data_IF_108903044360
#
_entry.id   IF_108903044360
#
_cell.length_a   1.000
_cell.length_b   1.000
_cell.length_c   1.000
_cell.angle_alpha   90.00
_cell.angle_beta   90.00
_cell.angle_gamma   90.00
#
_symmetry.space_group_name_H-M   'P 1'
#
loop_
_entity.id
_entity.type
_entity.pdbx_description
1 polymer ?
#
# COMPACT_ATOMS: atom_id res chain seq x y z
N UNK A 1 -22.88 -5.59 -5.79
CA UNK A 1 -22.46 -4.44 -5.23
C UNK A 1 -22.27 -3.00 -5.06
N UNK A 2 -22.79 -1.80 -5.29
CA UNK A 2 -22.83 -0.90 -5.22
C UNK A 2 -20.89 -0.43 -5.32
N UNK A 3 -20.45 0.66 -6.60
CA UNK A 3 -19.28 1.22 -6.36
C UNK A 3 -19.65 2.90 -6.46
N UNK A 4 -19.10 3.49 -5.70
CA UNK A 4 -19.51 4.88 -5.79
C UNK A 4 -17.87 5.46 -5.94
N UNK A 5 -18.31 6.61 -7.00
CA UNK A 5 -16.42 7.26 -7.39
C UNK A 5 -16.95 8.64 -6.20
N UNK A 6 -15.51 8.47 -5.66
CA UNK A 6 -15.74 9.69 -4.33
C UNK A 6 -14.50 10.78 -4.56
N UNK A 7 -14.66 11.76 -3.85
CA UNK A 7 -13.31 12.75 -3.44
C UNK A 7 -13.64 13.33 -2.27
N UNK A 8 -12.48 13.28 -1.72
CA UNK A 8 -12.08 13.88 -0.45
C UNK A 8 -10.74 14.28 -0.54
N UNK A 9 -10.19 15.47 0.82
CA UNK A 9 -8.79 16.11 0.51
C UNK A 9 -8.35 15.80 1.44
N UNK A 10 -6.75 15.77 1.39
CA UNK A 10 -5.70 15.77 1.96
C UNK A 10 -5.46 16.68 3.16
N UNK A 11 -4.36 16.74 4.22
CA UNK A 11 -3.55 18.09 4.74
C UNK A 11 -3.28 19.11 4.19
N UNK A 12 -2.98 19.31 2.75
CA UNK A 12 -2.57 20.30 2.15
C UNK A 12 -3.93 20.93 0.97
N UNK A 13 -4.86 20.10 1.35
CA UNK A 13 -5.84 20.73 0.33
C UNK A 13 -5.77 20.33 -1.05
N UNK A 14 -5.25 18.89 -1.15
CA UNK A 14 -5.12 18.10 -2.70
C UNK A 14 -6.33 17.51 -3.03
N UNK A 15 -7.25 17.27 -3.79
CA UNK A 15 -8.65 16.31 -3.73
C UNK A 15 -7.79 15.00 -4.27
N UNK A 16 -8.49 13.97 -3.36
CA UNK A 16 -7.92 12.48 -3.86
C UNK A 16 -9.27 12.39 -4.23
N UNK A 17 -8.85 10.95 -5.46
CA UNK A 17 -9.64 10.44 -5.91
C UNK A 17 -10.04 9.04 -5.52
N UNK A 18 -11.16 8.44 -5.10
CA UNK A 18 -11.25 6.85 -4.11
C UNK A 18 -12.73 6.38 -4.97
N UNK A 19 -12.65 5.38 -4.71
CA UNK A 19 -14.15 4.48 -4.76
C UNK A 19 -14.34 3.69 -3.73
N UNK A 20 -15.54 4.12 -2.96
CA UNK A 20 -16.25 3.19 -1.93
C UNK A 20 -16.95 2.12 -2.44
N UNK A 21 -17.06 1.12 -1.99
CA UNK A 21 -17.93 -0.17 -2.23
C UNK A 21 -18.58 -0.63 -0.93
N UNK A 22 -19.62 -0.32 -0.61
CA UNK A 22 -20.54 -0.72 0.60
C UNK A 22 -21.03 -2.39 0.04
N UNK A 23 -20.75 -3.01 0.92
CA UNK A 23 -22.30 -4.16 1.09
C UNK A 23 -23.42 -3.81 0.76
N UNK A 24 -24.50 -4.58 0.03
CA UNK A 24 -25.65 -4.22 -0.45
C UNK A 24 -26.72 -3.97 1.19
N UNK A 25 -26.09 -4.68 2.30
CA UNK A 25 -26.68 -4.73 3.50
C UNK A 25 -26.55 -3.14 4.18
N UNK A 26 -25.22 -3.08 4.04
CA UNK A 26 -25.07 -1.40 4.71
C UNK A 26 -25.85 -0.23 4.56
N UNK A 27 -26.00 0.32 5.43
CA UNK A 27 -26.82 1.77 5.76
C UNK A 27 -26.74 2.38 7.56
N UNK A 28 -27.25 3.27 7.94
CA UNK A 28 -27.16 3.76 8.87
C UNK A 28 -27.76 3.04 9.95
N UNK A 29 -28.62 2.12 9.53
CA UNK A 29 -29.42 1.03 10.80
C UNK A 29 -28.34 -0.39 11.09
N UNK A 30 -27.53 -0.01 9.92
CA UNK A 30 -26.66 -1.47 10.10
C UNK A 30 -25.12 -1.35 9.31
N UNK A 31 -24.72 -0.44 9.73
CA UNK A 31 -22.98 -0.08 9.86
C UNK A 31 -22.51 -0.98 9.52
N UNK A 32 -21.25 -0.91 8.64
CA UNK A 32 -20.43 -2.18 8.12
C UNK A 32 -18.87 -1.83 8.74
N UNK A 33 -18.22 -2.69 9.37
CA UNK A 33 -16.57 -2.65 9.36
C UNK A 33 -16.37 -2.40 7.99
N UNK A 34 -15.02 -1.86 7.97
CA UNK A 34 -14.28 -1.03 6.86
C UNK A 34 -12.92 -1.16 6.57
N UNK A 35 -12.29 -1.55 5.73
CA UNK A 35 -10.72 -1.68 5.18
C UNK A 35 -10.55 -0.32 4.43
N UNK A 36 -9.76 0.62 4.60
CA UNK A 36 -8.73 1.03 3.61
C UNK A 36 -7.58 0.61 2.79
N UNK A 37 -7.85 0.53 1.38
CA UNK A 37 -6.65 -0.08 0.70
C UNK A 37 -5.79 0.92 0.26
N UNK A 38 -4.61 0.44 0.72
CA UNK A 38 -3.34 1.12 0.37
C UNK A 38 -2.28 0.62 -0.92
N UNK A 39 -2.27 1.37 -1.99
CA UNK A 39 -2.01 0.96 -3.57
C UNK A 39 -0.54 0.66 -3.29
N UNK A 40 -0.01 -0.10 -3.91
CA UNK A 40 1.47 -0.20 -4.17
C UNK A 40 2.23 0.98 -4.68
N UNK A 41 3.30 0.78 -5.24
CA UNK A 41 4.48 1.66 -5.60
C UNK A 41 3.54 2.11 -6.81
N UNK A 42 3.51 2.20 -7.95
CA UNK A 42 2.93 2.99 -9.20
C UNK A 42 1.46 2.33 -9.15
N UNK A 43 1.08 2.93 -7.51
CA UNK A 43 -0.63 2.16 -7.46
C UNK A 43 -1.51 3.74 -7.75
N UNK A 44 -2.15 2.75 -8.96
CA UNK A 44 -3.97 3.64 -8.86
C UNK A 44 -5.02 2.69 -8.54
N UNK A 45 -5.92 3.17 -8.07
CA UNK A 45 -7.08 2.25 -7.29
C UNK A 45 -7.48 0.87 -8.23
N UNK A 46 -7.48 1.27 -9.86
CA UNK A 46 -8.29 0.45 -10.55
C UNK A 46 -6.90 -0.76 -11.03
N UNK A 47 -5.89 -0.70 -9.83
CA UNK A 47 -5.25 -1.97 -10.45
C UNK A 47 -4.97 -2.96 -9.02
N UNK A 48 -5.18 -4.01 -8.87
CA UNK A 48 -4.84 -5.40 -7.78
C UNK A 48 -6.69 -4.83 -7.10
N UNK A 49 -6.70 -3.87 -6.51
CA UNK A 49 -7.40 -3.44 -5.39
C UNK A 49 -9.17 -3.69 -5.68
N UNK A 50 -9.62 -3.66 -7.10
CA UNK A 50 -10.92 -3.56 -7.18
C UNK A 50 -10.85 -5.27 -7.16
N UNK A 51 -10.06 -6.35 -7.21
CA UNK A 51 -10.44 -7.51 -6.84
C UNK A 51 -10.19 -7.86 -5.58
N UNK A 52 -9.40 -7.34 -4.74
CA UNK A 52 -9.43 -7.44 -3.17
C UNK A 52 -10.66 -6.51 -2.70
N UNK A 53 -11.62 -5.43 -2.85
CA UNK A 53 -12.44 -4.79 -2.54
C UNK A 53 -13.60 -6.06 -2.75
N UNK A 54 -14.22 -6.14 -4.07
CA UNK A 54 -14.71 -7.48 -4.22
C UNK A 54 -15.06 -8.56 -3.56
N UNK A 55 -13.45 -9.23 -3.16
CA UNK A 55 -13.38 -10.22 -1.85
C UNK A 55 -13.67 -9.87 -0.44
N UNK A 56 -13.58 -8.54 -0.15
CA UNK A 56 -13.67 -8.13 1.07
C UNK A 56 -15.28 -8.20 1.62
N UNK A 57 -15.73 -7.81 0.07
CA UNK A 57 -16.90 -7.38 0.50
C UNK A 57 -17.85 -8.33 0.01
N UNK A 58 -17.52 -9.86 -0.27
CA UNK A 58 -18.44 -10.81 -0.44
C UNK A 58 -18.23 -11.02 1.10
N UNK A 59 -17.50 -10.87 2.15
CA UNK A 59 -17.70 -10.93 3.61
C UNK A 59 -18.23 -9.78 4.33
N UNK A 60 -18.85 -8.95 3.68
CA UNK A 60 -19.51 -7.85 4.42
C UNK A 60 -18.76 -6.95 4.96
N UNK A 61 -17.38 -6.44 4.28
CA UNK A 61 -16.67 -5.54 4.95
C UNK A 61 -17.27 -4.29 3.85
N UNK A 62 -16.92 -3.07 4.46
CA UNK A 62 -17.06 -2.00 3.24
C UNK A 62 -15.52 -1.88 2.88
N UNK A 63 -15.47 -1.28 1.55
CA UNK A 63 -13.69 -0.48 1.47
C UNK A 63 -13.80 0.48 0.53
N UNK A 64 -12.70 1.50 0.96
CA UNK A 64 -12.00 2.69 0.29
C UNK A 64 -10.95 2.23 -0.16
N UNK A 65 -10.87 2.27 -1.55
CA UNK A 65 -9.39 2.07 -2.50
C UNK A 65 -9.17 3.61 -3.06
N UNK A 66 -7.77 4.36 -3.43
CA UNK A 66 -8.05 5.81 -3.53
C UNK A 66 -6.75 5.96 -4.14
N UNK A 67 -6.29 6.98 -4.89
CA UNK A 67 -5.11 7.10 -5.73
C UNK A 67 -4.58 8.50 -4.91
N UNK A 68 -3.09 8.19 -4.84
CA UNK A 68 -2.66 8.95 -3.63
C UNK A 68 -2.53 10.27 -4.63
N UNK A 69 -1.77 11.54 -4.06
CA UNK A 69 -1.65 12.61 -4.12
C UNK A 69 -0.49 12.62 -5.86
N UNK A 70 -1.00 12.80 -6.76
CA UNK A 70 0.58 13.09 -8.00
C UNK A 70 -0.17 12.20 -8.43
N UNK A 71 -0.97 10.58 -8.25
CA UNK A 71 -1.33 9.33 -9.08
C UNK A 71 -2.62 9.54 -9.75
N UNK A 72 -3.11 8.15 -10.34
CA UNK A 72 -4.03 7.86 -11.07
C UNK A 72 -4.98 9.47 -11.57
N UNK A 73 -6.53 9.49 -10.77
CA UNK A 73 -7.60 10.63 -10.72
C UNK A 73 -6.88 11.74 -9.94
N UNK A 74 -5.72 11.66 -8.86
CA UNK A 74 -5.93 12.42 -7.75
C UNK A 74 -5.10 13.98 -8.24
N UNK A 75 -5.62 15.14 -8.00
CA UNK A 75 -4.17 15.81 -8.13
C UNK A 75 -3.30 15.76 -7.57
N UNK A 76 -2.18 16.89 -7.29
CA UNK A 76 -1.66 16.98 -6.99
C UNK A 76 0.14 16.87 -7.84
N UNK A 77 1.65 17.09 -7.53
CA UNK A 77 2.76 17.08 -7.92
C UNK A 77 3.13 15.98 -8.30
N UNK A 78 3.10 15.09 -9.84
CA UNK A 78 3.17 13.75 -10.47
C UNK A 78 5.25 14.02 -10.58
N UNK A 79 5.31 12.08 -10.43
CA UNK A 79 6.46 11.94 -10.30
C UNK A 79 7.06 11.63 -9.27
N UNK A 80 6.29 12.18 -7.72
CA UNK A 80 7.24 11.93 -6.41
C UNK A 80 6.90 10.58 -5.80
N UNK A 81 7.79 9.84 -5.48
CA UNK A 81 7.91 8.50 -4.43
C UNK A 81 7.72 9.14 -3.25
N UNK A 82 6.98 9.28 -2.32
CA UNK A 82 7.41 9.85 -0.97
C UNK A 82 5.96 9.07 0.45
N UNK A 83 6.79 8.02 0.40
CA UNK A 83 6.12 7.15 1.56
C UNK A 83 5.75 7.75 2.63
N UNK A 84 5.88 8.83 3.39
CA UNK A 84 5.81 9.85 4.35
C UNK A 84 4.25 10.36 4.10
N UNK A 85 4.41 11.19 2.68
CA UNK A 85 2.72 11.67 2.36
C UNK A 85 2.19 10.90 1.82
N UNK A 86 2.26 9.75 1.02
CA UNK A 86 1.41 8.50 0.80
C UNK A 86 0.65 8.29 2.51
N UNK A 87 1.30 7.79 3.38
CA UNK A 87 0.96 7.95 4.93
C UNK A 87 -0.04 9.39 5.60
N UNK A 88 -0.09 10.15 5.35
CA UNK A 88 -0.83 11.33 5.25
C UNK A 88 -1.74 11.10 4.74
N UNK A 89 -1.27 11.23 3.05
CA UNK A 89 -2.80 10.80 2.25
C UNK A 89 -3.92 9.83 2.45
N UNK A 90 -3.05 8.70 3.28
CA UNK A 90 -4.49 7.40 4.12
C UNK A 90 -4.44 7.89 5.01
N UNK A 91 -3.87 8.94 5.81
CA UNK A 91 -4.64 9.66 7.65
C UNK A 91 -5.94 10.24 7.33
N UNK A 92 -6.04 10.58 6.55
CA UNK A 92 -7.25 11.63 5.35
C UNK A 92 -8.24 10.96 5.15
N UNK A 93 -7.87 9.63 4.11
CA UNK A 93 -8.63 8.69 3.44
C UNK A 93 -9.59 7.33 4.27
N UNK A 94 -8.79 7.25 5.53
CA UNK A 94 -9.11 6.93 6.63
C UNK A 94 -10.26 7.85 7.80
N UNK A 95 -9.96 9.00 7.71
CA UNK A 95 -10.83 9.81 8.11
C UNK A 95 -11.69 10.06 8.01
N UNK A 96 -11.75 10.07 6.71
CA UNK A 96 -12.77 10.37 5.02
C UNK A 96 -13.80 9.29 5.64
N UNK A 97 -13.15 8.07 5.36
CA UNK A 97 -14.05 6.66 5.19
C UNK A 97 -14.78 6.77 6.67
N UNK A 98 -14.33 6.88 7.81
CA UNK A 98 -14.92 6.71 9.19
C UNK A 98 -16.38 7.94 9.14
N UNK A 99 -16.15 8.63 8.66
CA UNK A 99 -17.31 10.11 8.51
C UNK A 99 -18.71 9.31 7.60
N UNK A 100 -18.39 8.66 6.59
CA UNK A 100 -19.28 8.03 5.62
C UNK A 100 -20.59 7.21 6.60
N UNK A 101 -21.56 7.12 5.93
CA UNK A 101 -23.35 6.81 6.44
C UNK A 101 -22.55 5.35 6.38
N UNK A 102 -23.40 4.64 6.38
CA UNK A 102 -23.31 2.78 6.51
C UNK A 102 -21.91 2.28 7.20
N UNK A 103 -20.62 2.82 7.53
CA UNK A 103 -19.87 2.91 8.02
C UNK A 103 -19.45 2.66 9.34
N UNK A 104 -18.90 1.85 10.05
CA UNK A 104 -18.77 1.29 11.60
C UNK A 104 -17.23 2.25 11.72
N UNK A 105 -17.10 3.31 11.76
CA UNK A 105 -16.07 4.31 11.99
C UNK A 105 -15.14 3.40 13.37
N UNK A 106 -15.95 3.25 14.59
CA UNK A 106 -15.33 2.68 15.36
C UNK A 106 -14.27 0.63 14.78
N UNK A 107 -14.79 -0.06 14.02
CA UNK A 107 -14.36 -1.38 13.52
C UNK A 107 -13.69 -0.87 12.13
N UNK A 108 -12.42 -0.24 12.36
CA UNK A 108 -11.49 -0.51 11.04
C UNK A 108 -10.66 -0.54 11.09
N UNK A 109 -9.96 -0.99 9.97
CA UNK A 109 -8.71 -2.16 9.30
C UNK A 109 -7.56 -1.20 8.03
N UNK A 110 -6.67 -1.68 7.60
CA UNK A 110 -5.85 -1.35 7.22
C UNK A 110 -5.54 -2.37 6.39
N UNK A 111 -5.15 -2.50 4.67
CA UNK A 111 -4.83 -3.30 3.79
C UNK A 111 -3.97 -2.61 3.09
N UNK A 112 -2.65 -2.97 2.44
CA UNK A 112 -1.88 -2.53 2.07
C UNK A 112 -1.24 -3.75 0.95
N UNK A 113 -1.18 -3.35 -0.26
CA UNK A 113 -0.49 -4.31 -1.26
C UNK A 113 0.68 -3.87 -1.58
N UNK A 114 1.63 -4.81 -1.89
CA UNK A 114 2.92 -4.20 -2.57
C UNK A 114 3.42 -3.15 -1.62
N UNK A 115 4.22 -2.12 -1.66
CA UNK A 115 4.24 -0.86 -1.10
C UNK A 115 3.61 -0.40 -0.51
N UNK A 116 2.17 -0.55 -0.76
CA UNK A 116 0.78 0.06 0.00
C UNK A 116 0.85 -0.90 1.30
N UNK A 117 1.62 -1.98 1.75
CA UNK A 117 1.74 -2.27 2.98
C UNK A 117 2.50 -2.13 3.86
N UNK A 118 3.70 -1.34 3.96
CA UNK A 118 4.75 -0.96 4.88
C UNK A 118 3.93 0.72 5.04
N UNK A 119 2.90 1.54 4.27
CA UNK A 119 2.44 2.52 4.02
C UNK A 119 1.13 2.09 5.37
N UNK A 120 0.56 0.65 4.51
CA UNK A 120 -0.88 0.39 6.28
C UNK A 120 -0.08 0.27 7.62
N UNK A 121 1.11 -0.41 7.04
CA UNK A 121 1.52 -0.72 8.62
C UNK A 121 1.53 0.93 9.61
N UNK A 122 2.27 2.15 8.53
CA UNK A 122 2.93 3.10 9.04
C UNK A 122 1.70 4.04 9.32
N UNK A 123 -0.08 3.75 8.53
CA UNK A 123 -1.21 4.34 8.99
C UNK A 123 -1.20 4.00 10.24
N UNK A 124 -1.46 2.85 10.61
CA UNK A 124 -1.88 2.26 12.09
C UNK A 124 -1.22 2.37 12.84
N UNK A 125 0.30 2.56 12.98
CA UNK A 125 1.28 3.27 13.66
C UNK A 125 1.36 5.00 14.42
N UNK A 126 0.00 5.62 13.71
CA UNK A 126 -0.25 6.97 13.28
C UNK A 126 -1.71 6.90 13.62
N UNK A 127 -2.74 6.02 13.49
CA UNK A 127 -4.34 6.41 13.70
C UNK A 127 -4.60 5.15 14.38
N UNK A 128 -4.70 5.27 16.22
CA UNK A 128 -5.02 4.18 16.79
C UNK A 128 -6.57 3.56 16.59
N UNK A 129 -7.34 3.97 15.75
CA UNK A 129 -8.62 3.51 15.41
C UNK A 129 -8.43 2.10 14.68
N UNK A 130 -6.99 2.30 14.12
CA UNK A 130 -7.04 1.34 13.00
C UNK A 130 -6.67 0.10 13.96
N UNK A 131 -7.78 -1.08 13.77
CA UNK A 131 -7.75 -1.89 14.63
C UNK A 131 -6.97 -3.25 14.51
N UNK A 132 -6.80 -3.39 12.64
CA UNK A 132 -6.29 -4.37 12.34
C UNK A 132 -5.55 -4.05 10.74
N UNK A 133 -4.26 -4.77 11.06
CA UNK A 133 -3.49 -4.48 9.83
C UNK A 133 -2.94 -5.65 8.89
N UNK A 134 -3.23 -5.36 7.80
CA UNK A 134 -2.41 -6.36 6.46
C UNK A 134 -1.76 -6.15 5.34
N UNK A 135 -0.58 -6.61 5.45
CA UNK A 135 0.43 -6.34 4.55
C UNK A 135 0.54 -7.68 3.64
N UNK A 136 0.68 -7.16 2.12
CA UNK A 136 0.44 -8.65 1.21
C UNK A 136 1.43 -8.34 0.05
N UNK A 137 2.65 -8.81 0.17
CA UNK A 137 3.77 -9.29 -0.56
C UNK A 137 4.39 -7.47 -0.14
N UNK A 138 4.38 -6.51 0.95
CA UNK A 138 4.95 -5.48 1.23
C UNK A 138 6.11 -5.78 1.68
N UNK A 139 6.94 -4.22 1.28
CA UNK A 139 8.34 -4.19 1.81
C UNK A 139 8.42 -3.80 2.84
N UNK A 140 9.92 -3.87 3.29
CA UNK A 140 10.76 -3.96 4.32
C UNK A 140 11.21 -1.99 4.15
N UNK A 141 11.99 -2.06 5.54
CA UNK A 141 12.92 -0.73 5.36
C UNK A 141 13.20 -0.13 3.96
N UNK A 142 12.85 1.47 3.79
CA UNK A 142 13.53 1.18 2.59
C UNK A 142 15.24 1.02 2.62
N UNK A 143 15.75 2.06 3.13
CA UNK A 143 17.58 1.49 3.04
C UNK A 143 17.60 0.43 2.85
N UNK A 144 17.15 -0.98 3.37
CA UNK A 144 17.32 -2.66 3.10
C UNK A 144 17.29 -2.61 1.86
N UNK A 145 15.62 -2.58 1.67
CA UNK A 145 15.52 -2.52 0.00
C UNK A 145 15.99 -2.26 -1.02
N UNK A 146 16.37 -0.65 -0.74
CA UNK A 146 17.06 0.10 -2.19
C UNK A 146 18.62 -0.75 -2.06
N UNK A 147 19.24 -0.91 -0.91
CA UNK A 147 20.38 -1.77 -0.99
C UNK A 147 20.98 -3.24 -1.28
N UNK A 148 19.63 -3.50 -1.06
CA UNK A 148 19.88 -5.45 -1.43
C UNK A 148 19.60 -5.81 -2.88
N UNK A 149 19.01 -4.78 -3.50
CA UNK A 149 18.49 -5.13 -4.60
C UNK A 149 19.69 -5.20 -5.85
N UNK A 150 21.11 -4.56 -4.95
CA UNK A 150 22.20 -3.69 -5.56
C UNK A 150 23.26 -4.82 -5.14
N UNK A 151 24.13 -4.77 -5.71
CA UNK A 151 26.09 -5.44 -5.54
C UNK A 151 26.29 -4.06 -4.84
N UNK A 152 27.45 -4.76 -3.65
CA UNK A 152 28.36 -3.57 -3.19
C UNK A 152 28.49 -2.42 -3.98
N UNK A 153 29.45 -2.67 -5.10
CA UNK A 153 29.42 -1.57 -6.07
C UNK A 153 28.66 -0.56 -6.46
N UNK A 154 27.42 -1.32 -6.86
CA UNK A 154 26.43 -0.36 -7.48
C UNK A 154 25.99 0.34 -6.35
N UNK A 155 25.61 -0.27 -5.33
CA UNK A 155 25.27 0.59 -4.28
C UNK A 155 25.98 1.61 -3.64
N UNK A 156 27.23 1.61 -3.75
CA UNK A 156 28.44 2.58 -3.51
C UNK A 156 27.88 4.24 -4.85
N UNK A 157 28.29 3.38 -6.13
CA UNK A 157 27.74 4.17 -6.81
C UNK A 157 26.48 5.21 -6.90
N UNK A 158 24.95 4.28 -6.52
CA UNK A 158 24.00 5.27 -6.54
C UNK A 158 24.08 5.87 -5.02
N UNK A 159 24.78 5.41 -4.08
CA UNK A 159 25.46 6.98 -2.43
C UNK A 159 25.72 8.26 -3.40
N UNK A 160 26.62 8.02 -3.98
CA UNK A 160 27.19 9.20 -5.20
C UNK A 160 25.84 10.04 -5.67
N UNK A 161 25.41 8.66 -6.23
CA UNK A 161 24.35 9.73 -7.34
C UNK A 161 23.21 10.33 -6.39
N UNK A 162 22.65 10.20 -5.68
CA UNK A 162 22.27 10.47 -4.22
C UNK A 162 22.50 12.29 -3.65
N UNK A 163 24.07 11.93 -3.49
CA UNK A 163 24.95 13.09 -2.97
C UNK A 163 24.69 14.17 -4.37
N UNK A 164 24.93 14.02 -5.17
CA UNK A 164 24.80 14.79 -6.53
C UNK A 164 23.10 14.91 -7.07
N UNK A 165 22.29 14.63 -6.56
CA UNK A 165 21.05 15.42 -6.73
C UNK A 165 21.11 15.89 -5.59
N UNK A 166 21.04 15.87 -4.48
CA UNK A 166 21.02 16.43 -3.32
C UNK A 166 21.76 17.70 -3.50
N UNK A 167 23.11 17.78 -4.14
CA UNK A 167 23.38 19.28 -4.57
C UNK A 167 22.86 20.05 -5.45
N UNK A 168 22.12 19.23 -6.92
CA UNK A 168 21.68 19.76 -7.83
C UNK A 168 20.15 20.46 -7.52
N UNK A 169 19.42 19.82 -6.17
CA UNK A 169 18.05 20.01 -6.15
C UNK A 169 18.30 21.28 -5.56
N UNK A 170 19.32 20.73 -4.84
CA UNK A 170 19.85 22.39 -3.38
C UNK A 170 19.93 23.80 -4.14
N UNK A 171 20.62 23.27 -5.64
CA UNK A 171 21.09 24.75 -6.74
C UNK A 171 20.13 25.17 -7.19
N UNK A 172 19.29 24.77 -8.16
CA UNK A 172 18.35 24.55 -9.34
C UNK A 172 16.72 24.59 -8.54
N UNK A 173 16.42 24.07 -7.66
CA UNK A 173 15.33 23.42 -7.36
C UNK A 173 14.47 21.99 -7.89
N UNK A 174 15.16 21.40 -9.27
CA UNK A 174 14.55 20.73 -9.60
C UNK A 174 15.59 19.45 -9.39
N UNK A 175 14.64 18.45 -9.18
CA UNK A 175 14.91 16.87 -9.23
C UNK A 175 15.12 16.34 -10.95
N UNK A 176 15.56 15.21 -11.19
CA UNK A 176 15.94 14.63 -12.36
C UNK A 176 15.21 13.66 -12.52
N UNK A 177 14.55 13.66 -13.50
CA UNK A 177 13.44 12.34 -14.09
C UNK A 177 13.95 11.80 -14.29
N UNK A 178 13.84 10.43 -13.62
CA UNK A 178 14.44 9.04 -14.08
C UNK A 178 12.98 7.90 -14.35
N UNK A 179 13.64 7.21 -15.17
CA UNK A 179 12.91 5.75 -15.34
C UNK A 179 12.71 5.04 -13.41
N UNK A 180 11.90 4.72 -13.42
CA UNK A 180 11.87 3.82 -12.15
C UNK A 180 12.42 2.88 -12.06
N UNK A 181 12.95 1.80 -13.36
CA UNK A 181 14.19 1.19 -13.01
C UNK A 181 15.60 1.41 -12.63
N UNK A 182 15.84 3.00 -12.67
CA UNK A 182 17.27 3.76 -12.37
C UNK A 182 16.88 4.06 -10.68
N UNK A 183 15.86 3.57 -9.69
CA UNK A 183 15.60 3.55 -8.81
C UNK A 183 15.50 2.38 -7.99
N UNK A 184 14.71 0.87 -8.69
CA UNK A 184 14.35 -0.35 -8.43
C UNK A 184 14.62 -0.85 -9.49
N UNK A 185 15.60 -1.26 -9.96
CA UNK A 185 16.18 -2.13 -11.18
C UNK A 185 15.81 -3.77 -10.34
N UNK A 186 14.68 -3.63 -10.64
CA UNK A 186 13.41 -5.12 -10.78
C UNK A 186 13.21 -6.01 -11.74
N UNK A 187 13.61 -7.50 -11.36
CA UNK A 187 13.77 -8.62 -12.62
C UNK A 187 12.92 -8.05 -13.58
N UNK A 188 12.90 -8.50 -14.65
CA UNK A 188 12.00 -8.50 -16.23
C UNK A 188 11.04 -8.92 -15.79
N UNK A 189 11.22 -10.01 -14.83
CA UNK A 189 9.66 -10.98 -15.09
C UNK A 189 9.07 -9.83 -14.20
N UNK A 190 8.90 -8.85 -13.11
CA UNK A 190 8.42 -8.13 -12.79
C UNK A 190 7.77 -7.27 -13.45
N UNK A 191 8.55 -6.92 -14.34
CA UNK A 191 7.70 -6.18 -15.68
C UNK A 191 6.95 -6.53 -16.44
N UNK A 192 7.45 -8.27 -16.39
CA UNK A 192 6.25 -8.98 -17.76
C UNK A 192 4.94 -8.72 -17.21
N UNK A 193 5.29 -9.27 -15.64
CA UNK A 193 3.53 -9.36 -14.67
C UNK A 193 3.02 -7.88 -14.74
N UNK A 194 3.67 -6.87 -14.45
CA UNK A 194 2.64 -5.29 -14.78
C UNK A 194 2.32 -5.18 -15.51
N UNK A 195 2.75 -5.47 -16.97
CA UNK A 195 2.60 -5.16 -18.55
C UNK A 195 1.34 -6.13 -18.40
N UNK A 196 0.97 -7.25 -18.27
CA UNK A 196 0.16 -8.32 -18.16
C UNK A 196 -1.31 -7.48 -17.55
N UNK A 197 -0.76 -7.14 -16.31
CA UNK A 197 -2.12 -6.18 -15.30
C UNK A 197 -2.59 -4.65 -16.25
N UNK A 198 -1.59 -3.77 -16.60
CA UNK A 198 -2.04 -2.98 -17.54
C UNK A 198 -2.94 -3.04 -18.62
N UNK A 199 -2.28 -4.39 -19.45
CA UNK A 199 -3.36 -5.06 -19.99
C UNK A 199 -4.82 -5.24 -20.25
N UNK A 200 -4.66 -6.07 -18.51
CA UNK A 200 -5.94 -6.43 -18.10
C UNK A 200 -6.83 -5.05 -17.96
N UNK A 201 -6.30 -4.21 -17.33
CA UNK A 201 -7.16 -3.07 -16.71
C UNK A 201 -6.93 -1.85 -17.77
N UNK A 202 -7.07 -2.40 -19.27
CA UNK A 202 -8.05 -1.54 -20.25
C UNK A 202 -7.13 -0.42 -19.98
N UNK A 203 -7.87 0.66 -20.87
CA UNK A 203 -7.67 1.55 -21.32
C UNK A 203 -7.00 2.97 -20.30
N UNK A 204 -7.82 2.50 -19.03
CA UNK A 204 -7.07 3.16 -17.89
C UNK A 204 -5.70 2.81 -17.67
N UNK A 205 -4.96 2.16 -18.41
CA UNK A 205 -3.58 2.01 -18.73
C UNK A 205 -2.68 2.85 -18.81
N UNK A 206 -3.46 4.09 -19.68
CA UNK A 206 -2.65 5.55 -20.08
C UNK A 206 -2.13 6.25 -18.63
N UNK A 207 -2.94 6.12 -17.72
CA UNK A 207 -2.90 6.92 -16.08
C UNK A 207 -2.14 5.79 -15.47
N UNK A 208 -1.85 4.31 -15.30
CA UNK A 208 -1.18 3.71 -14.91
C UNK A 208 0.21 4.02 -14.40
N UNK A 209 0.59 4.88 -15.24
CA UNK A 209 2.08 5.20 -14.85
C UNK A 209 2.65 6.02 -15.64
N UNK A 210 3.02 6.87 -15.19
CA UNK A 210 4.45 7.51 -15.27
C UNK A 210 5.43 6.61 -15.81
N UNK A 211 5.99 5.84 -15.63
CA UNK A 211 7.78 4.97 -15.33
C UNK A 211 8.63 6.04 -14.40
N UNK A 212 8.23 7.14 -15.31
CA UNK A 212 9.44 8.56 -14.85
C UNK A 212 9.18 9.35 -13.16
N UNK A 213 9.54 8.87 -12.63
CA UNK A 213 10.03 9.57 -11.65
C UNK A 213 11.28 10.68 -11.32
N UNK A 214 10.85 11.52 -10.01
CA UNK A 214 11.76 12.29 -9.49
C UNK A 214 13.07 11.63 -8.74
N UNK A 215 14.31 11.94 -8.95
CA UNK A 215 15.16 11.03 -8.32
C UNK A 215 15.22 11.31 -6.75
N UNK A 216 15.16 12.57 -6.21
CA UNK A 216 15.12 12.75 -5.20
C UNK A 216 14.25 12.27 -4.53
N UNK A 217 12.90 11.59 -5.01
CA UNK A 217 12.35 10.47 -4.30
C UNK A 217 12.87 9.58 -3.23
N UNK A 218 14.35 9.14 -3.72
CA UNK A 218 15.04 8.42 -2.77
C UNK A 218 15.40 8.41 -1.47
N UNK A 219 15.47 9.87 -1.27
CA UNK A 219 15.62 10.26 0.41
C UNK A 219 14.58 9.50 0.78
N UNK A 220 13.25 9.93 0.77
CA UNK A 220 12.28 10.05 1.36
C UNK A 220 11.71 8.39 1.41
N UNK A 221 12.54 7.68 0.83
CA UNK A 221 11.99 6.14 0.76
C UNK A 221 13.34 5.68 1.05
N UNK A 222 14.66 6.34 1.53
CA UNK A 222 15.59 5.75 2.82
C UNK A 222 15.21 6.17 3.93
N UNK A 223 14.22 7.13 3.78
CA UNK A 223 13.95 7.32 5.48
C UNK A 223 12.78 7.08 6.22
N UNK A 224 12.08 5.70 5.06
CA UNK A 224 11.08 4.80 5.29
C UNK A 224 11.12 3.90 5.96
N UNK A 225 11.02 4.03 7.73
CA UNK A 225 11.20 2.60 8.49
C UNK A 225 9.94 2.10 9.15
N UNK A 226 9.14 0.90 8.08
CA UNK A 226 8.45 0.40 8.14
C UNK A 226 8.32 -0.38 9.66
N UNK A 227 9.68 -1.14 9.80
CA UNK A 227 9.67 -1.95 11.22
C UNK A 227 9.49 -1.01 12.28
N UNK A 228 9.89 0.06 12.73
CA UNK A 228 9.96 1.17 13.81
C UNK A 228 8.27 1.70 13.90
N UNK A 229 7.84 1.59 12.49
CA UNK A 229 5.80 1.43 12.65
C UNK A 229 5.44 0.92 13.52
N UNK A 230 6.03 -0.36 13.12
CA UNK A 230 5.49 -1.34 13.42
C UNK A 230 5.10 -2.13 14.84
N UNK A 231 6.25 -1.35 16.03
CA UNK A 231 6.79 -1.28 17.13
C UNK A 231 5.38 -0.93 17.91
N UNK A 232 5.26 0.52 16.98
CA UNK A 232 3.88 1.38 17.56
C UNK A 232 2.76 0.99 17.49
N UNK A 233 2.69 -0.20 16.82
CA UNK A 233 1.01 -1.29 16.93
C UNK A 233 0.32 -0.93 18.04
N UNK A 234 0.61 -1.04 19.61
CA UNK A 234 0.08 -0.98 20.66
C UNK A 234 -0.39 -1.94 20.59
N UNK A 235 0.00 -3.32 20.30
CA UNK A 235 -1.12 -4.92 20.59
C UNK A 235 -2.08 -4.99 19.65
N UNK A 236 -2.38 -4.41 18.51
CA UNK A 236 -3.05 -4.20 17.12
C UNK A 236 -2.73 -5.68 16.50
N UNK A 237 -3.55 -6.22 16.03
CA UNK A 237 -3.06 -7.35 15.29
C UNK A 237 -2.46 -6.94 13.90
N UNK A 238 -1.77 -7.94 13.30
CA UNK A 238 -1.18 -7.87 12.40
C UNK A 238 -0.98 -9.15 11.20
N UNK A 239 -1.16 -9.24 10.37
CA UNK A 239 -1.49 -9.81 8.84
C UNK A 239 0.18 -10.01 8.29
N UNK A 240 1.40 -10.47 7.78
CA UNK A 240 1.95 -10.76 6.83
C UNK A 240 1.63 -11.73 5.74
N UNK A 241 1.26 -11.23 4.21
CA UNK A 241 1.14 -12.77 3.45
C UNK A 241 2.51 -12.22 2.49
N UNK A 242 2.90 -13.29 1.99
CA UNK A 242 4.41 -13.26 1.30
C UNK A 242 4.44 -14.40 0.07
N UNK A 243 4.87 -13.87 -0.84
CA UNK A 243 5.40 -15.22 -1.58
C UNK A 243 6.98 -15.47 -1.78
N UNK A 244 7.30 -17.24 -1.42
CA UNK A 244 8.51 -17.36 -1.27
C UNK A 244 9.48 -16.67 -2.08
N UNK A 245 9.20 -17.02 -3.12
CA UNK A 245 9.72 -16.42 -4.43
C UNK A 245 10.19 -14.86 -4.42
N UNK A 246 9.49 -14.08 -3.96
CA UNK A 246 8.99 -12.77 -4.24
C UNK A 246 10.77 -12.29 -4.36
N UNK A 247 11.02 -11.82 -6.01
CA UNK A 247 12.03 -11.25 -6.45
C UNK A 247 11.82 -9.13 -5.84
N UNK A 248 10.78 -9.11 -6.01
CA UNK A 248 10.62 -7.39 -5.94
C UNK A 248 10.34 -6.91 -4.24
N UNK A 249 9.93 -7.46 -3.64
CA UNK A 249 9.87 -7.40 -2.53
C UNK A 249 10.60 -8.44 -1.28
N UNK A 250 11.44 -8.87 -1.73
CA UNK A 250 12.63 -9.92 -0.92
C UNK A 250 11.68 -10.37 0.37
N UNK A 251 11.41 -11.34 0.74
CA UNK A 251 10.77 -11.92 1.63
C UNK A 251 11.54 -11.21 3.36
N UNK A 252 12.98 -11.30 3.16
CA UNK A 252 13.76 -11.37 4.07
C UNK A 252 13.04 -9.52 4.83
N UNK A 253 13.01 -9.06 3.58
CA UNK A 253 13.07 -7.63 4.56
C UNK A 253 11.59 -7.22 5.27
N UNK A 254 10.89 -7.89 5.69
CA UNK A 254 9.43 -7.84 6.13
C UNK A 254 9.65 -8.51 7.26
N UNK A 255 10.92 -9.46 7.83
CA UNK A 255 11.18 -10.32 9.26
C UNK A 255 11.35 -8.77 10.09
N UNK A 256 12.13 -7.69 10.40
CA UNK A 256 11.97 -7.00 11.17
C UNK A 256 10.52 -6.07 11.32
N UNK A 257 9.66 -6.17 10.38
CA UNK A 257 8.57 -5.82 10.75
C UNK A 257 7.29 -6.68 11.62
N UNK A 258 8.20 -7.87 11.60
CA UNK A 258 6.84 -9.19 11.96
C UNK A 258 8.31 -9.51 13.69
N UNK A 259 9.29 -9.37 13.49
CA UNK A 259 9.42 -9.13 14.97
C UNK A 259 9.76 -8.10 15.85
N UNK A 260 9.01 -6.63 15.42
CA UNK A 260 8.53 -5.83 16.19
C UNK A 260 7.56 -5.73 16.33
N UNK A 261 6.59 -6.03 15.86
CA UNK A 261 4.95 -6.15 15.95
C UNK A 261 4.77 -6.70 17.04
N UNK A 262 4.14 -6.23 18.57
CA UNK A 262 3.80 -6.40 19.97
C UNK A 262 2.80 -7.25 19.69
N UNK A 263 1.77 -7.40 19.27
CA UNK A 263 0.21 -7.57 19.41
C UNK A 263 0.10 -9.08 18.45
N UNK A 264 -1.23 -9.65 18.54
CA UNK A 264 -1.21 -10.77 17.67
C UNK A 264 -0.70 -10.39 16.12
N UNK A 265 -0.23 -11.77 15.89
CA UNK A 265 0.41 -11.50 14.57
C UNK A 265 0.82 -13.06 13.59
N UNK A 266 0.75 -12.62 12.31
CA UNK A 266 0.96 -13.86 11.29
C UNK A 266 1.44 -13.71 10.33
N UNK A 267 2.50 -14.52 10.00
CA UNK A 267 3.01 -14.35 8.70
C UNK A 267 2.74 -15.59 8.16
N UNK A 268 2.09 -15.68 6.92
CA UNK A 268 1.62 -16.17 5.94
C UNK A 268 2.53 -16.48 4.79
N UNK A 269 4.04 -17.57 4.77
CA UNK A 269 4.49 -17.89 3.39
C UNK A 269 3.68 -18.29 2.36
N UNK A 270 3.57 -18.12 1.16
CA UNK A 270 3.05 -18.87 -0.18
C UNK A 270 4.20 -19.41 -0.94
N UNK A 271 4.23 -21.02 -0.82
CA UNK A 271 5.35 -21.11 -2.03
C UNK A 271 5.54 -21.19 -3.10
N UNK A 272 6.53 -21.37 -3.49
CA UNK A 272 6.97 -20.91 -5.23
C UNK A 272 6.10 -19.63 -5.67
N UNK A 273 5.32 -18.87 -4.70
CA UNK A 273 5.01 -17.38 -5.41
C UNK A 273 5.63 -16.36 -5.26
N UNK A 274 5.58 -15.86 -6.44
CA UNK A 274 7.03 -14.41 -6.82
C UNK A 274 5.61 -13.63 -6.38
N UNK A 275 6.36 -12.37 -6.52
CA UNK A 275 5.16 -10.95 -6.45
C UNK A 275 4.38 -10.85 -7.20
N UNK A 276 4.52 -10.78 -8.15
CA UNK A 276 3.27 -10.95 -9.48
C UNK A 276 2.01 -11.89 -9.22
N UNK A 277 2.64 -13.38 -8.91
CA UNK A 277 1.60 -14.28 -8.27
C UNK A 277 0.64 -13.64 -7.37
N UNK A 278 0.85 -12.59 -6.33
CA UNK A 278 0.18 -12.34 -5.65
C UNK A 278 -0.46 -10.45 -5.96
N UNK A 279 -0.51 -10.22 -7.09
CA UNK A 279 -0.65 -9.55 -8.05
C UNK A 279 -2.68 -9.48 -9.00
N UNK A 280 -2.23 -11.02 -9.37
CA UNK A 280 -3.40 -11.53 -10.28
C UNK A 280 -3.33 -13.48 -9.81
N UNK A 281 -4.69 -14.03 -10.21
CA UNK A 281 -4.56 -15.25 -10.36
C UNK A 281 -5.03 -15.94 -9.21
N UNK A 282 -4.98 -17.04 -8.74
CA UNK A 282 -5.42 -18.22 -7.48
C UNK A 282 -4.73 -17.89 -6.58
N UNK A 283 -3.49 -17.39 -6.49
CA UNK A 283 -2.41 -16.93 -5.09
C UNK A 283 -2.64 -15.51 -4.66
N UNK A 284 -3.19 -14.45 -5.71
CA UNK A 284 -3.87 -13.30 -5.12
C UNK A 284 -5.36 -13.89 -4.37
N UNK A 285 -6.53 -14.69 -4.96
CA UNK A 285 -7.78 -14.65 -4.30
C UNK A 285 -7.13 -15.46 -2.99
N UNK A 286 -6.38 -15.98 -2.83
CA UNK A 286 -6.08 -17.18 -1.52
C UNK A 286 -5.46 -16.19 -0.60
N UNK A 287 -4.64 -15.16 -0.72
CA UNK A 287 -4.26 -14.10 -0.18
C UNK A 287 -5.15 -13.35 0.48
N UNK A 288 -6.34 -12.78 -0.55
CA UNK A 288 -7.41 -12.23 -0.06
C UNK A 288 -8.10 -13.02 0.70
N UNK A 289 -8.42 -14.18 0.73
CA UNK A 289 -9.06 -14.95 1.47
C UNK A 289 -8.47 -14.96 2.91
N UNK A 290 -7.07 -14.94 3.03
CA UNK A 290 -6.94 -15.02 5.06
C UNK A 290 -6.68 -13.36 5.22
N UNK A 291 -6.88 -12.62 4.23
CA UNK A 291 -6.94 -10.72 4.84
C UNK A 291 -7.84 -10.75 4.84
N UNK A 292 -9.17 -11.82 4.56
CA UNK A 292 -10.52 -11.04 4.95
C UNK A 292 -11.18 -11.96 6.12
N UNK A 293 -10.46 -13.02 6.12
CA UNK A 293 -10.75 -13.96 7.59
C UNK A 293 -9.87 -13.10 8.66
N UNK A 294 -9.11 -12.70 8.66
CA UNK A 294 -7.90 -11.70 9.41
C UNK A 294 -8.87 -10.33 9.90
N UNK A 295 -9.33 -10.18 9.06
CA UNK A 295 -10.46 -8.59 9.17
C UNK A 295 -11.69 -9.16 10.12
N UNK A 296 -11.96 -10.12 9.14
CA UNK A 296 -13.82 -11.19 10.18
C UNK A 296 -13.12 -11.46 11.62
N UNK A 297 -12.05 -11.52 11.76
CA UNK A 297 -12.27 -12.34 13.37
C UNK A 297 -11.50 -10.68 14.11
N UNK A 298 -10.43 -9.80 13.80
CA UNK A 298 -10.00 -8.63 14.42
C UNK A 298 -10.69 -7.60 14.23
N UNK A 299 -11.78 -7.36 12.87
CA UNK A 299 -13.28 -6.34 13.33
C UNK A 299 -14.16 -7.03 13.89
N UNK A 300 -14.99 -7.87 14.87
CA UNK A 300 -16.13 -8.10 15.23
C UNK A 300 -16.12 -7.14 15.72
N UNK A 301 -17.71 -7.08 15.98
CA UNK A 301 -18.02 -6.25 17.25
C UNK A 301 -17.59 -6.84 18.55
N UNK A 302 -17.48 -6.31 19.83
CA UNK A 302 -17.79 -6.89 21.11
C UNK A 302 -19.57 -7.03 20.92
N UNK A 303 -20.15 -7.91 20.82
CA UNK A 303 -21.32 -8.22 20.76
C UNK A 303 -21.38 -7.87 22.51
N UNK A 304 -21.87 -6.80 22.87
CA UNK A 304 -22.43 -6.19 24.63
C UNK A 304 -22.84 -7.63 25.40
N UNK A 305 -22.28 -8.30 26.18
CA UNK A 305 -22.31 -9.64 26.76
C UNK A 305 -22.75 -8.46 28.21
#
# INVERSE_FOLDING_TARGET
MPESAVTFFNRDGVKLAGVLNLPDSAGAASPRPAVLLCQGLSGVKHLVLPEVAAGFAAQGLATLRFDYAGYGESEGDRGWIDPPARVDDALYAIAWLKSQEGIDGARVGAYGHSYGGPVAISLASREPKVRAVVSVSGSGDGAWMLSSIRTSRDWVAFKHRIEEERAKVATTGQSTLVDITEILPFSRAFFAANEKLKVLAGETAADIGTTMFRFASVDAMLDFHPGDAARRLGGRPLLLVHGEEDDAAVIESVAPIYANAPGPKKWIIMPGAGHGDLDAGPDLVSAIGFAADWFGEHLKGHDAS
#
